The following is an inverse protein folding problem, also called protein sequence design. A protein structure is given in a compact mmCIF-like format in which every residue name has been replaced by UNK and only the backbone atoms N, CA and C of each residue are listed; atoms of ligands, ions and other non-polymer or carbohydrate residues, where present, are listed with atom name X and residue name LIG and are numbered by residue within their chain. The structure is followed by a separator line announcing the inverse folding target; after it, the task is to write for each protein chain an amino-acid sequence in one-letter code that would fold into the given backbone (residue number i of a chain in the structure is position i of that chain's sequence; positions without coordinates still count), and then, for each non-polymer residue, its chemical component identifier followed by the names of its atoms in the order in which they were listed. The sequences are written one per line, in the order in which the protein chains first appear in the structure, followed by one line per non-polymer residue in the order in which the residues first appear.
data_IF_425581261092
#
_entry.id   IF_425581261092
#
_cell.length_a   1.000
_cell.length_b   1.000
_cell.length_c   1.000
_cell.angle_alpha   90.00
_cell.angle_beta   90.00
_cell.angle_gamma   90.00
#
_symmetry.space_group_name_H-M   'P 1'
#
loop_
_entity.id
_entity.type
_entity.pdbx_description
1 polymer ?
#
# COMPACT_ATOMS: atom_id res chain seq x y z
N UNK A 1 17.93 16.12 7.50
CA UNK A 1 16.40 16.32 7.88
C UNK A 1 16.24 17.99 8.81
N UNK A 2 16.61 17.57 9.73
CA UNK A 2 15.91 18.72 11.11
C UNK A 2 15.99 19.95 10.46
N UNK A 3 17.28 20.35 9.92
CA UNK A 3 17.88 21.25 9.71
C UNK A 3 16.59 22.17 8.17
N UNK A 4 16.80 21.30 7.33
CA UNK A 4 15.66 21.45 6.30
C UNK A 4 14.21 21.85 6.71
N UNK A 5 13.55 21.42 7.84
CA UNK A 5 12.13 21.10 8.55
C UNK A 5 12.80 22.99 8.94
N UNK A 6 13.13 22.96 10.22
CA UNK A 6 13.60 24.21 11.27
C UNK A 6 13.30 25.39 10.12
N UNK A 7 14.16 25.26 8.60
CA UNK A 7 14.14 26.36 7.92
C UNK A 7 12.81 26.63 7.11
N UNK A 8 12.41 25.39 6.90
CA UNK A 8 10.90 25.48 6.15
C UNK A 8 9.72 25.41 6.93
N UNK A 9 10.16 26.18 8.48
CA UNK A 9 8.75 25.61 9.32
C UNK A 9 7.46 27.14 8.91
N UNK A 10 7.76 27.81 8.56
CA UNK A 10 6.70 28.96 7.58
C UNK A 10 5.26 28.01 6.70
N UNK A 11 6.10 26.91 5.84
CA UNK A 11 5.51 26.97 5.05
C UNK A 11 4.45 25.40 5.57
N UNK A 12 4.82 24.89 6.94
CA UNK A 12 3.99 23.73 7.12
C UNK A 12 4.72 22.37 7.14
N UNK A 13 4.24 21.45 7.55
CA UNK A 13 4.69 19.99 7.63
C UNK A 13 4.08 19.07 6.93
N UNK A 14 3.90 19.54 6.02
CA UNK A 14 3.04 18.86 4.80
C UNK A 14 3.17 19.38 3.23
N UNK A 15 2.39 18.96 2.34
CA UNK A 15 2.72 18.38 0.97
C UNK A 15 4.03 18.58 0.29
N UNK A 16 4.39 19.47 -0.50
CA UNK A 16 5.29 19.58 -1.32
C UNK A 16 6.67 20.05 -0.84
N UNK A 17 6.20 20.73 -0.04
CA UNK A 17 7.65 21.23 1.15
C UNK A 17 8.36 19.53 1.96
N UNK A 18 7.49 18.86 1.88
CA UNK A 18 8.30 17.87 2.81
C UNK A 18 8.14 16.48 1.76
N UNK A 19 7.91 16.55 0.67
CA UNK A 19 8.46 15.86 -0.38
C UNK A 19 9.70 16.37 -0.98
N UNK A 20 9.63 17.37 -1.13
CA UNK A 20 10.84 18.51 -1.87
C UNK A 20 12.23 17.69 -0.74
N UNK A 21 11.95 18.01 0.63
CA UNK A 21 12.76 17.71 1.94
C UNK A 21 12.95 16.61 1.28
N UNK A 22 12.49 15.21 1.56
CA UNK A 22 12.42 13.82 1.61
C UNK A 22 12.97 13.42 0.54
N UNK A 23 13.17 14.14 -0.95
CA UNK A 23 14.08 13.73 -2.30
C UNK A 23 15.66 14.01 -1.85
N UNK A 24 15.49 14.74 -1.09
CA UNK A 24 17.32 15.75 -1.09
C UNK A 24 17.50 14.51 0.24
N UNK A 25 16.96 14.11 1.06
CA UNK A 25 17.51 13.54 2.35
C UNK A 25 17.45 12.10 2.15
N UNK A 26 16.71 11.51 1.00
CA UNK A 26 16.68 10.17 0.51
C UNK A 26 18.69 10.13 -0.45
N UNK A 27 18.91 11.05 -1.11
CA UNK A 27 19.92 11.29 -2.12
C UNK A 27 21.12 11.68 -1.07
N UNK A 28 20.90 12.47 -0.05
CA UNK A 28 21.93 12.57 1.14
C UNK A 28 22.07 11.03 1.26
N UNK A 29 21.74 10.23 2.09
CA UNK A 29 21.41 8.91 2.78
C UNK A 29 22.08 7.90 1.44
N UNK A 30 21.72 8.19 0.27
CA UNK A 30 22.29 7.23 -0.68
C UNK A 30 24.00 7.79 -0.78
N UNK A 31 23.84 9.16 -0.80
CA UNK A 31 25.11 9.54 -1.10
C UNK A 31 26.29 9.07 0.01
N UNK A 32 25.72 9.30 1.20
CA UNK A 32 26.74 8.43 2.57
C UNK A 32 26.99 7.08 2.31
N UNK A 33 25.67 6.31 2.23
CA UNK A 33 26.56 4.93 2.00
C UNK A 33 27.14 4.55 0.48
N UNK A 34 26.99 4.96 -0.22
CA UNK A 34 28.20 5.07 -1.38
C UNK A 34 29.64 5.73 -1.28
N UNK A 35 29.71 6.51 -0.29
CA UNK A 35 30.98 6.80 0.65
C UNK A 35 31.49 6.39 1.64
N UNK A 36 30.44 5.42 2.20
CA UNK A 36 31.13 4.01 2.89
C UNK A 36 31.14 3.08 2.61
N UNK A 37 30.94 3.03 1.17
CA UNK A 37 30.97 1.92 0.48
C UNK A 37 30.02 0.35 0.91
N UNK A 38 28.99 0.74 1.59
CA UNK A 38 28.04 -0.61 1.77
C UNK A 38 26.82 0.37 1.77
N UNK A 39 25.73 -1.31 1.67
CA UNK A 39 24.17 -0.71 1.26
C UNK A 39 23.63 0.21 1.92
N UNK A 40 22.62 0.88 1.24
CA UNK A 40 21.69 1.98 2.48
C UNK A 40 21.43 1.39 3.55
N UNK A 41 20.46 0.11 3.58
CA UNK A 41 20.08 -0.71 4.57
C UNK A 41 20.98 -1.07 5.54
N UNK A 42 22.22 -0.76 5.08
CA UNK A 42 23.03 -1.55 6.23
C UNK A 42 23.80 0.20 6.68
N UNK A 43 23.83 1.41 6.36
CA UNK A 43 24.38 2.53 7.07
C UNK A 43 23.15 3.30 7.81
N UNK A 44 21.91 2.49 7.66
CA UNK A 44 20.69 2.78 8.50
C UNK A 44 20.12 1.81 9.74
N UNK A 45 21.68 0.96 9.92
CA UNK A 45 21.22 -0.14 10.92
C UNK A 45 20.49 -0.93 10.75
N UNK A 46 20.49 -1.28 10.03
CA UNK A 46 19.91 -2.94 8.90
C UNK A 46 20.78 -3.96 9.80
N UNK A 47 19.93 -5.35 9.99
CA UNK A 47 20.84 -6.41 10.12
C UNK A 47 19.96 -7.31 9.38
N UNK A 48 19.02 -7.35 8.40
CA UNK A 48 18.90 -8.13 7.45
C UNK A 48 18.66 -7.33 6.54
N UNK A 49 19.29 -7.80 5.08
CA UNK A 49 18.84 -7.38 3.72
C UNK A 49 17.48 -7.84 2.92
N UNK A 50 16.91 -8.71 3.70
CA UNK A 50 15.91 -9.37 3.10
C UNK A 50 14.56 -8.98 3.48
N UNK A 51 13.77 -8.48 2.64
CA UNK A 51 12.40 -8.26 3.05
C UNK A 51 11.23 -9.18 2.16
N UNK A 52 10.02 -9.47 2.22
CA UNK A 52 9.45 -10.16 1.65
C UNK A 52 8.14 -8.68 0.68
N UNK A 53 8.70 -9.59 -0.61
CA UNK A 53 7.94 -8.67 -2.10
C UNK A 53 6.56 -8.67 -2.45
N UNK A 54 5.65 -7.85 -2.53
CA UNK A 54 4.34 -8.91 -3.55
C UNK A 54 4.63 -8.21 -4.92
N UNK A 55 4.08 -8.22 -5.90
CA UNK A 55 3.79 -7.63 -7.08
C UNK A 55 2.76 -6.59 -7.29
N UNK A 56 3.10 -5.50 -7.41
CA UNK A 56 1.91 -4.37 -7.56
C UNK A 56 1.74 -3.74 -8.83
N UNK A 57 0.78 -3.08 -9.62
CA UNK A 57 1.15 -2.61 -10.13
C UNK A 57 0.37 -1.72 -11.03
N UNK A 58 -0.25 -0.95 -12.02
CA UNK A 58 -0.73 0.44 -12.81
C UNK A 58 -1.38 -0.17 -13.17
N UNK A 59 -2.69 -1.40 -12.89
CA UNK A 59 -3.62 -2.14 -13.29
C UNK A 59 -4.91 -2.11 -13.59
N UNK A 60 -5.32 -0.40 -13.32
CA UNK A 60 -6.69 -0.33 -13.90
C UNK A 60 -7.14 -0.36 -15.27
N UNK A 61 -6.06 0.52 -16.35
CA UNK A 61 -6.52 0.11 -17.37
C UNK A 61 -5.97 -0.92 -18.23
N UNK A 62 -5.22 -2.00 -17.56
CA UNK A 62 -4.97 -3.66 -18.42
C UNK A 62 -6.31 -4.37 -18.52
N UNK A 63 -6.51 -4.90 -19.87
CA UNK A 63 -7.27 -5.58 -20.49
C UNK A 63 -7.03 -6.98 -19.29
N UNK A 64 -8.04 -8.01 -18.98
CA UNK A 64 -7.87 -9.12 -18.23
C UNK A 64 -7.00 -9.91 -19.12
N UNK A 65 -6.67 -10.13 -20.36
CA UNK A 65 -5.74 -10.37 -20.84
C UNK A 65 -4.54 -10.13 -20.40
N UNK A 66 -4.09 -8.81 -20.78
CA UNK A 66 -3.03 -8.54 -20.25
C UNK A 66 -2.05 -8.36 -18.84
N UNK A 67 -3.53 -8.19 -17.64
CA UNK A 67 -3.59 -8.61 -16.40
C UNK A 67 -2.55 -10.46 -15.90
N UNK A 68 -3.46 -10.56 -16.74
CA UNK A 68 -3.02 -12.10 -16.59
C UNK A 68 -1.93 -12.40 -17.03
N UNK A 69 -1.41 -11.84 -18.15
CA UNK A 69 0.12 -12.20 -18.62
C UNK A 69 1.32 -11.48 -17.20
N UNK A 70 0.50 -10.36 -17.23
CA UNK A 70 1.31 -9.42 -15.95
C UNK A 70 2.11 -10.47 -14.66
N UNK A 71 0.78 -11.11 -14.41
CA UNK A 71 0.41 -11.46 -12.75
C UNK A 71 1.46 -13.16 -13.56
N UNK A 72 0.91 -13.83 -14.37
CA UNK A 72 2.12 -14.95 -14.58
C UNK A 72 3.40 -14.60 -14.87
N UNK A 73 4.02 -13.52 -16.00
CA UNK A 73 5.39 -12.82 -15.63
C UNK A 73 5.95 -12.62 -13.74
N UNK A 74 4.91 -11.97 -13.16
CA UNK A 74 5.35 -11.87 -11.30
C UNK A 74 5.56 -13.67 -10.76
N UNK A 75 4.41 -14.19 -11.05
CA UNK A 75 4.57 -15.72 -10.89
C UNK A 75 6.08 -16.38 -11.28
N UNK A 76 6.55 -15.98 -12.41
CA UNK A 76 7.90 -16.22 -12.50
C UNK A 76 8.99 -16.07 -12.12
N UNK A 77 8.97 -14.48 -11.89
CA UNK A 77 9.96 -13.80 -11.15
C UNK A 77 9.98 -14.66 -9.12
N UNK A 78 8.80 -15.64 -9.01
CA UNK A 78 9.07 -15.81 -7.27
C UNK A 78 7.72 -15.14 -6.82
N UNK A 79 7.50 -14.11 -7.22
CA UNK A 79 6.53 -13.73 -6.58
C UNK A 79 4.89 -14.57 -6.05
N UNK A 80 4.57 -14.52 -4.63
CA UNK A 80 3.18 -15.41 -4.12
C UNK A 80 2.48 -14.93 -3.38
N UNK A 81 2.36 -12.70 -3.76
CA UNK A 81 1.76 -12.12 -3.21
C UNK A 81 1.22 -11.30 -4.58
N UNK A 82 0.32 -10.61 -4.44
CA UNK A 82 -0.33 -9.46 -5.39
C UNK A 82 -1.41 -8.65 -4.44
N UNK A 83 -0.94 -7.26 -5.04
CA UNK A 83 -2.07 -6.21 -4.84
C UNK A 83 -2.76 -5.70 -6.17
N UNK A 84 -3.93 -5.69 -6.13
CA UNK A 84 -4.44 -5.16 -7.76
C UNK A 84 -5.36 -3.99 -7.14
N UNK A 85 -5.80 -3.00 -8.14
CA UNK A 85 -6.23 -2.19 -7.82
C UNK A 85 -7.94 -2.15 -8.18
N UNK A 86 -8.80 -1.61 -7.23
CA UNK A 86 -10.41 -1.89 -7.67
C UNK A 86 -10.98 -0.67 -7.28
N UNK A 87 -12.05 -0.99 -6.85
CA UNK A 87 -13.06 0.60 -6.98
C UNK A 87 -14.04 1.03 -8.05
N UNK A 88 -13.61 0.83 -8.90
CA UNK A 88 -14.68 1.43 -10.41
C UNK A 88 -15.55 0.47 -10.50
N UNK A 89 -15.67 -0.74 -10.75
CA UNK A 89 -16.64 -2.09 -11.03
C UNK A 89 -16.56 -3.55 -10.19
N UNK A 90 -17.58 -3.34 -9.26
CA UNK A 90 -17.76 -4.74 -8.50
C UNK A 90 -17.37 -6.13 -9.03
N UNK A 91 -18.00 -6.47 -10.13
CA UNK A 91 -18.21 -7.93 -10.92
C UNK A 91 -16.68 -7.78 -11.44
N UNK A 92 -16.05 -6.31 -12.24
CA UNK A 92 -14.94 -6.45 -12.59
C UNK A 92 -13.51 -6.93 -11.67
N UNK A 93 -13.95 -6.51 -10.87
CA UNK A 93 -13.00 -6.29 -9.32
C UNK A 93 -12.39 -7.73 -9.25
N UNK A 94 -14.15 -8.73 -8.70
CA UNK A 94 -14.10 -9.65 -8.14
C UNK A 94 -13.17 -10.86 -9.30
N UNK A 95 -13.55 -10.55 -10.94
CA UNK A 95 -12.93 -11.34 -11.45
C UNK A 95 -11.72 -10.79 -12.08
N UNK A 96 -10.87 -9.93 -11.61
CA UNK A 96 -9.78 -9.37 -11.61
C UNK A 96 -9.22 -9.97 -10.68
N UNK A 97 -9.73 -9.80 -9.62
CA UNK A 97 -8.60 -10.59 -8.04
C UNK A 97 -8.38 -12.18 -8.38
N UNK A 98 -9.34 -12.79 -8.84
CA UNK A 98 -9.32 -14.19 -9.45
C UNK A 98 -8.31 -14.30 -10.35
N UNK A 99 -7.99 -13.42 -11.29
CA UNK A 99 -6.72 -13.85 -12.18
C UNK A 99 -5.66 -13.84 -11.43
N UNK A 100 -5.57 -12.46 -10.87
CA UNK A 100 -4.52 -12.33 -9.84
C UNK A 100 -4.23 -14.03 -9.27
N UNK A 101 -4.79 -13.85 -8.28
CA UNK A 101 -4.65 -14.87 -7.44
C UNK A 101 -4.43 -16.61 -8.06
N UNK A 102 -5.12 -16.77 -9.35
CA UNK A 102 -5.13 -17.96 -10.50
C UNK A 102 -3.62 -17.96 -10.51
N UNK A 103 -2.91 -16.76 -11.55
CA UNK A 103 -2.01 -16.97 -11.85
C UNK A 103 -0.65 -16.76 -10.71
N UNK A 104 -0.96 -16.72 -9.14
CA UNK A 104 0.27 -16.51 -8.09
C UNK A 104 0.07 -18.17 -7.83
N UNK A 105 -0.98 -18.37 -7.75
CA UNK A 105 -0.64 -19.82 -7.08
C UNK A 105 0.05 -21.24 -7.74
N UNK A 106 0.70 -20.85 -8.77
CA UNK A 106 2.18 -21.76 -9.16
C UNK A 106 2.92 -21.87 -8.24
N UNK A 107 3.38 -20.44 -7.48
CA UNK A 107 4.21 -20.46 -5.90
C UNK A 107 4.08 -20.81 -4.84
N UNK A 108 2.31 -20.66 -4.45
CA UNK A 108 1.79 -20.61 -2.87
C UNK A 108 0.25 -21.13 -3.23
N UNK A 109 -0.35 -21.97 -2.33
CA UNK A 109 -1.35 -22.62 -2.54
C UNK A 109 -2.19 -21.71 -2.25
N UNK A 110 -1.99 -20.94 -1.42
CA UNK A 110 -2.61 -19.45 -0.48
C UNK A 110 -1.97 -18.30 -0.78
N UNK A 111 -1.94 -17.59 -2.18
CA UNK A 111 -0.87 -16.20 -2.20
C UNK A 111 -1.58 -15.44 -1.23
N UNK A 112 -0.68 -14.10 -1.29
CA UNK A 112 -0.88 -13.27 -0.36
C UNK A 112 -2.12 -12.29 -1.39
N UNK A 113 -2.97 -11.93 -1.58
CA UNK A 113 -3.93 -11.25 -2.17
C UNK A 113 -4.18 -9.83 -0.94
N UNK A 114 -3.85 -8.61 -1.70
CA UNK A 114 -4.30 -7.51 -1.31
C UNK A 114 -5.40 -6.56 -2.33
N UNK A 115 -5.88 -5.85 -2.06
CA UNK A 115 -6.57 -4.64 -2.69
C UNK A 115 -6.35 -3.40 -2.66
N UNK A 116 -6.41 -2.79 -2.79
CA UNK A 116 -6.04 -0.90 -3.08
C UNK A 116 -7.39 0.13 -3.77
N UNK A 117 -7.60 0.65 -3.21
CA UNK A 117 -9.15 1.44 -4.27
C UNK A 117 -8.65 2.84 -3.95
N UNK A 118 -7.48 3.63 -3.43
CA UNK A 118 -6.58 4.78 -3.61
C UNK A 118 -7.91 5.70 -2.92
N UNK A 119 -8.56 5.47 -1.57
CA UNK A 119 -9.92 6.27 -1.01
C UNK A 119 -10.92 6.86 -1.89
N UNK A 120 -10.90 5.64 -3.16
CA UNK A 120 -12.19 5.78 -3.20
C UNK A 120 -13.72 5.77 -3.05
N UNK A 121 -13.58 4.79 -2.45
CA UNK A 121 -15.03 4.79 -1.59
C UNK A 121 -15.48 5.75 -0.06
N UNK A 122 -16.86 5.60 -0.06
CA UNK A 122 -17.04 5.90 1.13
C UNK A 122 -17.25 4.89 2.06
N UNK A 123 -16.87 4.94 3.39
CA UNK A 123 -16.59 3.95 4.44
C UNK A 123 -18.03 2.91 4.18
N UNK A 124 -19.16 3.13 3.94
CA UNK A 124 -20.17 2.29 4.08
C UNK A 124 -20.55 1.80 2.78
N UNK A 125 -19.79 2.00 1.44
CA UNK A 125 -19.16 1.28 0.41
C UNK A 125 -18.08 0.85 0.73
N UNK A 126 -17.29 1.09 1.39
CA UNK A 126 -16.10 0.05 1.74
C UNK A 126 -16.61 -1.34 2.08
N UNK A 127 -17.32 -0.85 3.29
CA UNK A 127 -17.56 -2.17 4.00
C UNK A 127 -18.49 -2.71 3.13
N UNK A 128 -19.31 -2.83 2.78
CA UNK A 128 -20.18 -3.67 1.39
C UNK A 128 -19.28 -4.50 0.80
N UNK A 129 -18.44 -3.44 -0.11
CA UNK A 129 -17.73 -4.05 -1.31
C UNK A 129 -16.58 -5.16 -0.51
N UNK A 130 -16.24 -4.82 0.14
CA UNK A 130 -14.74 -5.83 0.78
C UNK A 130 -15.35 -6.44 1.42
N UNK A 131 -16.68 -6.75 2.08
CA UNK A 131 -17.34 -8.21 2.62
C UNK A 131 -17.81 -9.15 1.54
N UNK A 132 -18.51 -8.26 0.21
CA UNK A 132 -18.58 -9.28 -0.93
C UNK A 132 -17.19 -10.37 -1.19
N UNK A 133 -15.91 -9.22 -1.55
CA UNK A 133 -15.02 -9.97 -1.92
C UNK A 133 -14.45 -10.91 -0.68
N UNK A 134 -14.59 -10.73 0.37
CA UNK A 134 -14.04 -11.47 1.67
C UNK A 134 -14.88 -12.75 1.29
N UNK A 135 -16.21 -12.80 1.28
CA UNK A 135 -17.07 -14.05 0.82
C UNK A 135 -16.35 -15.37 -0.47
N UNK A 136 -15.45 -14.81 -1.19
CA UNK A 136 -14.82 -15.38 -2.58
C UNK A 136 -12.86 -15.49 -1.93
N UNK A 137 -12.64 -14.45 -1.54
CA UNK A 137 -11.08 -14.72 -1.47
C UNK A 137 -10.77 -14.19 0.46
N UNK A 138 -9.61 -14.91 0.45
CA UNK A 138 -9.06 -14.55 1.87
C UNK A 138 -7.99 -13.59 1.86
N UNK A 139 -8.44 -12.18 1.77
CA UNK A 139 -7.53 -10.98 1.65
C UNK A 139 -6.83 -10.70 2.99
N UNK A 140 -5.24 -9.80 2.79
CA UNK A 140 -4.17 -9.91 3.59
C UNK A 140 -4.23 -8.60 4.23
N UNK A 141 -4.74 -7.68 2.79
CA UNK A 141 -5.13 -6.19 3.45
C UNK A 141 -6.06 -5.73 2.24
N UNK A 142 -6.75 -4.83 2.82
CA UNK A 142 -7.88 -3.52 1.47
C UNK A 142 -7.15 -2.58 2.25
N UNK A 143 -6.23 -1.85 1.47
CA UNK A 143 -5.33 -0.28 1.37
C UNK A 143 -6.62 0.67 0.78
N UNK A 144 -6.10 1.94 1.37
CA UNK A 144 -7.08 3.25 1.48
C UNK A 144 -8.59 3.11 0.75
N UNK A 145 -9.33 2.36 1.69
CA UNK A 145 -10.63 1.77 1.45
C UNK A 145 -11.33 3.06 1.67
N UNK A 146 -11.28 4.30 2.44
CA UNK A 146 -11.90 5.37 2.44
C UNK A 146 -10.74 6.82 2.24
N UNK A 147 -11.59 7.76 2.32
CA UNK A 147 -10.45 9.35 2.74
C UNK A 147 -9.38 8.92 3.62
N UNK A 148 -8.25 9.23 3.60
CA UNK A 148 -7.54 9.46 4.25
C UNK A 148 -7.70 10.47 5.93
N UNK A 149 -8.31 11.50 5.45
CA UNK A 149 -8.82 12.62 6.97
C UNK A 149 -9.79 11.81 7.30
N UNK A 150 -10.52 10.96 7.00
CA UNK A 150 -12.11 10.35 7.66
C UNK A 150 -11.61 9.29 8.66
N UNK A 151 -11.14 9.34 9.55
CA UNK A 151 -10.24 8.57 10.54
C UNK A 151 -11.47 7.96 11.60
N UNK A 152 -12.37 8.07 11.59
CA UNK A 152 -13.70 7.94 12.49
C UNK A 152 -14.50 6.76 11.10
N UNK A 153 -14.49 7.19 9.77
CA UNK A 153 -15.09 6.37 8.60
C UNK A 153 -14.04 5.23 8.77
N UNK A 154 -12.82 5.27 8.65
CA UNK A 154 -11.53 4.37 8.49
C UNK A 154 -12.01 3.25 9.53
N UNK A 155 -11.92 3.53 10.92
CA UNK A 155 -12.09 2.67 11.90
C UNK A 155 -13.35 1.99 11.97
N UNK A 156 -14.42 2.57 11.43
CA UNK A 156 -15.85 1.80 11.04
C UNK A 156 -15.74 1.08 10.14
N UNK A 157 -14.67 1.06 9.38
CA UNK A 157 -14.22 0.06 7.72
C UNK A 157 -13.81 -0.71 8.53
N UNK A 158 -12.67 -0.96 9.60
CA UNK A 158 -11.80 -1.84 10.22
C UNK A 158 -12.71 -2.87 11.10
N UNK A 159 -13.53 -1.77 11.92
CA UNK A 159 -14.30 -2.52 12.72
C UNK A 159 -15.87 -3.05 11.24
N UNK A 160 -15.76 -3.26 10.33
CA UNK A 160 -16.93 -3.57 9.65
C UNK A 160 -16.72 -5.16 8.82
N UNK A 161 -15.01 -4.72 8.73
CA UNK A 161 -14.86 -5.83 7.82
C UNK A 161 -13.97 -6.94 8.21
N UNK A 162 -13.79 -8.38 7.96
CA UNK A 162 -12.88 -9.15 8.15
C UNK A 162 -10.90 -9.04 8.45
N UNK A 163 -10.87 -8.52 7.18
CA UNK A 163 -9.53 -7.66 6.38
C UNK A 163 -9.23 -6.62 7.44
N UNK A 164 -7.63 -6.97 7.63
CA UNK A 164 -6.55 -5.84 7.98
C UNK A 164 -7.04 -4.21 7.17
N UNK A 165 -7.14 -3.04 7.49
CA UNK A 165 -7.14 -2.02 6.74
C UNK A 165 -5.73 -1.22 6.77
N UNK A 166 -5.47 -1.30 5.62
CA UNK A 166 -4.01 -0.74 5.26
C UNK A 166 -3.91 0.74 4.91
N UNK A 167 -3.36 1.71 5.27
CA UNK A 167 -3.28 3.00 5.19
C UNK A 167 -1.90 3.49 5.47
N UNK A 168 -1.16 4.75 4.69
CA UNK A 168 0.04 5.70 4.86
C UNK A 168 0.61 5.80 3.72
N UNK A 169 0.49 5.57 2.58
CA UNK A 169 1.10 5.81 1.18
C UNK A 169 0.95 7.02 1.06
N UNK A 170 -0.11 7.96 1.22
CA UNK A 170 -0.07 9.79 1.38
C UNK A 170 0.36 10.64 2.37
N UNK A 171 0.63 9.77 3.50
CA UNK A 171 0.80 10.61 5.08
C UNK A 171 2.57 10.78 4.53
N UNK A 172 2.85 12.50 5.15
CA UNK A 172 4.33 12.86 5.16
C UNK A 172 4.96 12.57 6.39
N UNK A 173 3.91 13.17 7.53
CA UNK A 173 5.10 13.34 8.57
C UNK A 173 4.23 12.55 9.85
N UNK A 174 5.17 12.19 11.41
CA UNK A 174 4.86 12.26 11.92
C UNK A 174 3.16 12.30 12.69
N UNK A 175 3.07 13.94 12.62
CA UNK A 175 1.81 14.40 12.70
C UNK A 175 0.54 13.70 12.23
N UNK A 176 0.71 13.22 10.68
CA UNK A 176 -0.46 12.95 9.81
C UNK A 176 -0.74 11.92 10.52
N UNK A 177 0.56 10.74 10.58
CA UNK A 177 0.04 9.25 11.42
C UNK A 177 -0.47 9.11 12.79
N UNK A 178 -0.56 10.42 13.57
CA UNK A 178 -1.01 10.12 15.17
C UNK A 178 -2.68 10.27 15.10
N UNK A 179 -3.30 11.18 14.32
CA UNK A 179 -4.35 10.46 14.33
C UNK A 179 -5.25 9.24 14.16
N UNK A 180 -4.41 8.33 12.95
CA UNK A 180 -4.44 7.03 12.69
C UNK A 180 -4.10 6.50 14.02
N UNK A 181 -3.52 6.39 15.07
CA UNK A 181 -3.19 5.78 16.24
C UNK A 181 -3.94 6.31 17.12
N UNK A 182 -4.11 7.26 17.34
CA UNK A 182 -5.65 7.97 18.17
C UNK A 182 -6.49 7.97 17.85
N UNK A 183 -7.32 7.15 16.70
CA UNK A 183 -8.38 6.34 16.28
C UNK A 183 -8.46 4.89 15.96
N UNK A 184 -7.31 4.54 15.86
CA UNK A 184 -7.29 3.07 15.46
C UNK A 184 -8.11 3.06 13.96
N UNK A 185 -7.76 3.66 13.10
CA UNK A 185 -8.51 4.06 11.75
C UNK A 185 -7.39 2.61 10.83
N UNK A 186 -6.25 2.12 10.95
CA UNK A 186 -5.73 1.15 10.03
C UNK A 186 -5.23 0.23 11.06
N UNK A 187 -4.99 -0.88 10.60
CA UNK A 187 -4.25 -2.28 11.58
C UNK A 187 -2.97 -2.27 10.48
N UNK A 188 -2.94 -1.88 9.59
CA UNK A 188 -1.33 -1.98 8.93
C UNK A 188 -0.99 -0.61 7.90
#
# INVERSE_FOLDING_TARGET
TKQMIDFAFKGGHGGMINEAISSLDIALWDLKAKANNEPLWKTLGGLNPMARAYASGLDIPMSNENLKKWYEKMARWGFDGGKLKVGLNQDDDIKRIGIMRDALKVNSENPLIMIDSNEYWSPKQAIRFISEIEEIFDLTWAEEPARRWDFIGLKKVSDGIKTAVCAGENLKTLGDFLPYFHHKSADV
#
